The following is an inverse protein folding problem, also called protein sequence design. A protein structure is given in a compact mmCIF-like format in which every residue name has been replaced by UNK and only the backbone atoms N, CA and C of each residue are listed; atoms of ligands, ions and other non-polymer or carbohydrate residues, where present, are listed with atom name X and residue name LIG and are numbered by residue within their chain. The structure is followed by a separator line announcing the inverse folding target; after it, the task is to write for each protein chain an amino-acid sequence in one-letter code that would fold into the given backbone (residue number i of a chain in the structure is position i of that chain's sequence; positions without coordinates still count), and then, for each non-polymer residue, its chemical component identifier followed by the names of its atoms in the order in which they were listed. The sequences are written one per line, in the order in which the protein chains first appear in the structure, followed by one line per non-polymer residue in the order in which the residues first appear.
data_IF_471055596855
#
_entry.id   IF_471055596855
#
_cell.length_a   1.000
_cell.length_b   1.000
_cell.length_c   1.000
_cell.angle_alpha   90.00
_cell.angle_beta   90.00
_cell.angle_gamma   90.00
#
_symmetry.space_group_name_H-M   'P 1'
#
loop_
_entity.id
_entity.type
_entity.pdbx_description
1 polymer ?
#
# COMPACT_ATOMS: atom_id res chain seq x y z
N UNK A 1 -8.96 10.84 -10.53
CA UNK A 1 -7.83 10.05 -9.78
C UNK A 1 -8.90 8.85 -9.41
N UNK A 2 -8.35 7.80 -10.08
CA UNK A 2 -9.39 6.50 -9.91
C UNK A 2 -9.26 5.95 -8.78
N UNK A 3 -9.99 5.76 -7.55
CA UNK A 3 -9.63 4.84 -6.06
C UNK A 3 -9.59 3.71 -6.00
N UNK A 4 -8.51 3.29 -6.32
CA UNK A 4 -8.55 1.96 -5.94
C UNK A 4 -9.34 0.57 -5.03
N UNK A 5 -9.76 0.26 -6.02
CA UNK A 5 -10.77 -0.90 -4.92
C UNK A 5 -10.08 -1.91 -4.47
N UNK A 6 -10.82 -1.87 -2.83
CA UNK A 6 -10.16 -2.56 -1.79
C UNK A 6 -10.53 -4.79 -2.57
N UNK A 7 -9.78 -5.14 -3.26
CA UNK A 7 -10.32 -6.58 -3.49
C UNK A 7 -8.74 -7.29 -3.11
N UNK A 8 -9.42 -8.36 -2.68
CA UNK A 8 -8.07 -9.75 -3.17
C UNK A 8 -6.72 -9.68 -4.16
N UNK A 9 -7.93 -9.27 -5.27
CA UNK A 9 -6.68 -9.36 -6.30
C UNK A 9 -5.94 -8.01 -6.57
N UNK A 10 -6.51 -6.83 -5.78
CA UNK A 10 -5.52 -5.69 -5.89
C UNK A 10 -4.60 -5.88 -4.62
N UNK A 11 -4.78 -6.32 -3.59
CA UNK A 11 -3.83 -6.49 -2.61
C UNK A 11 -2.82 -7.64 -2.80
N UNK A 12 -2.97 -7.94 -3.72
CA UNK A 12 -2.05 -9.70 -4.00
C UNK A 12 -1.10 -8.91 -5.65
N UNK A 13 -1.45 -7.84 -5.74
CA UNK A 13 -1.31 -7.67 -7.23
C UNK A 13 0.08 -6.03 -6.91
N UNK A 14 0.17 -5.92 -5.39
CA UNK A 14 0.97 -4.61 -5.03
C UNK A 14 2.11 -5.06 -4.30
N UNK A 15 2.84 -4.64 -4.47
CA UNK A 15 4.43 -4.63 -4.09
C UNK A 15 4.84 -3.83 -2.86
N UNK A 16 3.77 -3.22 -2.78
CA UNK A 16 4.07 -1.53 -1.54
C UNK A 16 5.25 -2.24 -0.55
N UNK A 17 5.23 -3.32 0.51
CA UNK A 17 5.96 -4.18 1.22
C UNK A 17 7.13 -4.61 1.00
N UNK A 18 7.15 -4.02 -0.63
CA UNK A 18 9.34 -4.28 -0.94
C UNK A 18 9.36 -2.72 -1.54
N UNK A 19 8.64 -1.73 -1.21
CA UNK A 19 9.31 -0.25 -1.76
C UNK A 19 10.56 -0.61 -0.23
N UNK A 20 10.91 0.36 -0.95
CA UNK A 20 13.02 0.58 -0.03
C UNK A 20 12.54 1.37 1.03
N UNK A 21 11.55 2.09 0.90
CA UNK A 21 10.78 3.33 2.38
C UNK A 21 10.00 2.24 3.45
N UNK A 22 9.46 0.98 2.97
CA UNK A 22 9.05 0.36 3.77
C UNK A 22 10.18 -0.56 4.72
N UNK A 23 10.77 0.22 5.41
CA UNK A 23 11.94 -0.62 5.84
C UNK A 23 11.51 -1.73 7.11
N UNK A 24 12.66 -2.66 7.49
CA UNK A 24 12.82 -3.89 8.18
C UNK A 24 11.99 -3.34 9.51
N UNK A 25 12.03 -2.16 10.29
CA UNK A 25 11.12 -1.87 11.21
C UNK A 25 9.72 -1.38 10.78
N UNK A 26 9.63 -1.54 9.81
CA UNK A 26 8.04 -1.28 9.05
C UNK A 26 7.57 -2.41 9.39
N UNK A 27 8.02 -3.37 8.90
CA UNK A 27 7.32 -4.70 8.51
C UNK A 27 7.05 -5.40 10.17
N UNK A 28 7.85 -4.76 11.11
CA UNK A 28 7.45 -5.57 12.07
C UNK A 28 7.27 -4.81 12.72
N UNK A 29 6.45 -3.42 13.27
CA UNK A 29 5.76 -2.63 13.45
C UNK A 29 4.44 -3.24 12.99
N UNK A 30 4.22 -3.47 11.51
CA UNK A 30 2.67 -3.47 11.00
C UNK A 30 1.91 -5.08 10.91
N UNK A 31 3.49 -6.17 11.24
CA UNK A 31 3.09 -7.21 11.33
C UNK A 31 1.78 -7.71 12.03
N UNK A 32 1.71 -7.78 13.15
CA UNK A 32 0.07 -7.69 14.08
C UNK A 32 -0.71 -7.10 13.34
N UNK A 33 -0.96 -5.84 12.40
CA UNK A 33 -1.91 -5.49 12.23
C UNK A 33 -2.34 -6.28 10.68
N UNK A 34 -1.15 -6.74 9.91
CA UNK A 34 -1.18 -7.31 8.26
C UNK A 34 -2.12 -8.27 9.09
N UNK A 35 -1.51 -9.84 10.40
CA UNK A 35 -1.88 -10.22 10.38
C UNK A 35 -3.53 -10.23 10.93
N UNK A 36 -3.88 -9.45 11.70
CA UNK A 36 -5.07 -9.27 12.34
C UNK A 36 -6.30 -8.91 10.74
N UNK A 37 -5.24 -8.19 10.24
CA UNK A 37 -6.44 -8.34 8.73
C UNK A 37 -6.42 -8.56 7.77
N UNK A 38 -5.72 -9.78 7.48
CA UNK A 38 -5.18 -11.29 7.49
C UNK A 38 -7.08 -11.76 7.65
N UNK A 39 -7.04 -12.02 8.89
CA UNK A 39 -8.19 -12.68 9.64
C UNK A 39 -9.50 -12.10 9.18
N UNK A 40 -9.44 -10.72 9.11
CA UNK A 40 -10.51 -10.27 8.50
C UNK A 40 -11.01 -10.45 7.50
N UNK A 41 -12.31 -10.88 6.85
CA UNK A 41 -12.79 -10.52 5.65
C UNK A 41 -12.10 -8.81 5.06
N UNK A 42 -11.77 -8.51 3.47
CA UNK A 42 -10.82 -7.62 3.12
C UNK A 42 -12.01 -6.44 3.05
N UNK A 43 -13.15 -6.27 3.51
CA UNK A 43 -13.91 -5.73 3.47
C UNK A 43 -14.45 -4.75 4.86
N UNK A 44 -13.45 -5.33 5.86
CA UNK A 44 -13.22 -5.19 7.13
C UNK A 44 -12.33 -4.59 7.95
N UNK A 45 -10.78 -4.60 6.49
CA UNK A 45 -9.50 -4.23 6.87
C UNK A 45 -9.68 -2.74 7.21
N UNK A 46 -9.21 -2.09 8.04
CA UNK A 46 -9.34 -0.26 8.22
C UNK A 46 -7.14 0.15 7.44
N UNK A 47 -6.56 -0.84 8.18
CA UNK A 47 -5.27 -0.76 7.49
C UNK A 47 -4.95 -1.57 6.04
N UNK A 48 -4.47 -1.07 4.94
CA UNK A 48 -4.04 -1.65 4.16
C UNK A 48 -2.74 -1.44 3.52
N UNK A 49 -1.51 -1.70 4.92
CA UNK A 49 -0.16 -1.36 4.22
C UNK A 49 0.41 -2.16 3.14
N UNK A 50 -0.54 -3.54 2.66
CA UNK A 50 -0.20 -3.92 1.18
C UNK A 50 -0.30 -2.95 -0.26
N UNK A 51 -1.76 -2.20 -0.03
CA UNK A 51 -2.00 -1.18 -0.70
C UNK A 51 -1.78 0.51 -0.91
N UNK A 52 -0.63 0.50 0.26
CA UNK A 52 -0.75 2.07 0.63
C UNK A 52 -0.13 2.40 -0.07
N UNK A 53 0.72 2.21 -1.69
CA UNK A 53 1.01 2.50 -3.00
C UNK A 53 -0.18 3.21 -3.91
N UNK A 54 -1.48 2.74 -3.51
CA UNK A 54 -2.57 2.65 -4.59
C UNK A 54 -3.76 3.29 -3.76
N UNK A 55 -3.53 3.30 -2.36
CA UNK A 55 -4.86 3.58 -1.18
C UNK A 55 -4.67 4.36 -0.59
N UNK A 56 -3.83 5.02 0.56
CA UNK A 56 -3.53 5.51 1.35
C UNK A 56 -2.26 5.78 1.69
N UNK A 57 -1.59 6.95 2.58
CA UNK A 57 -0.30 6.65 3.01
C UNK A 57 -0.32 5.50 3.94
N UNK A 58 0.76 4.88 3.87
CA UNK A 58 1.32 3.91 4.77
C UNK A 58 1.34 4.83 6.36
N UNK A 59 1.02 3.68 7.18
CA UNK A 59 1.06 4.20 8.68
C UNK A 59 2.28 4.06 9.47
N UNK A 60 3.45 3.76 8.61
CA UNK A 60 4.56 3.37 9.18
C UNK A 60 5.65 3.87 8.48
N UNK A 61 5.36 4.66 7.10
CA UNK A 61 6.46 5.26 6.54
C UNK A 61 6.42 6.82 7.01
N UNK A 62 7.54 6.99 7.49
CA UNK A 62 7.49 8.46 8.27
C UNK A 62 8.89 9.59 7.27
N UNK A 63 9.50 8.90 6.21
CA UNK A 63 10.65 9.19 5.49
C UNK A 63 10.66 8.65 3.96
N UNK A 64 10.77 9.55 3.23
CA UNK A 64 10.59 9.23 1.99
C UNK A 64 11.97 8.43 1.17
N UNK A 65 12.45 7.32 0.99
CA UNK A 65 13.62 6.09 0.46
C UNK A 65 13.46 5.92 -0.53
N UNK A 66 11.98 6.60 -1.50
CA UNK A 66 11.85 5.43 -2.80
C UNK A 66 10.78 4.94 -2.73
N UNK A 67 10.15 4.81 -3.89
CA UNK A 67 8.87 3.87 -3.84
C UNK A 67 9.06 2.82 -4.96
N UNK A 68 8.19 1.46 -5.21
CA UNK A 68 7.95 1.10 -6.17
C UNK A 68 6.54 0.82 -6.94
N UNK A 69 5.88 1.89 -6.56
CA UNK A 69 4.17 1.87 -6.92
C UNK A 69 4.18 1.85 -8.33
N UNK A 70 4.84 2.82 -9.74
CA UNK A 70 4.74 2.10 -10.67
C UNK A 70 5.39 0.86 -11.41
N UNK A 71 5.53 0.09 -10.37
CA UNK A 71 5.82 -1.12 -11.21
C UNK A 71 4.65 -2.70 -10.48
N UNK A 72 3.66 -2.17 -9.76
CA UNK A 72 2.04 -2.83 -9.20
C UNK A 72 1.54 -2.47 -10.61
N UNK A 73 1.06 -3.92 -10.91
CA UNK A 73 -0.15 -3.98 -12.03
C UNK A 73 -1.20 -3.04 -11.36
N UNK A 74 -1.47 -3.05 -10.34
CA UNK A 74 -3.06 -1.41 -10.05
C UNK A 74 -2.59 -0.32 -10.43
N UNK A 75 -0.95 -0.51 -10.50
CA UNK A 75 -0.31 1.32 -11.05
C UNK A 75 -1.08 1.05 -12.62
N UNK A 76 -0.80 0.33 -13.36
CA UNK A 76 -1.15 0.45 -14.72
C UNK A 76 -3.07 0.19 -15.17
N UNK A 77 -3.46 -0.83 -14.22
CA UNK A 77 -4.96 -1.47 -14.02
C UNK A 77 -5.76 -0.06 -13.83
N UNK A 78 -5.24 0.88 -13.13
CA UNK A 78 -6.21 2.00 -12.67
C UNK A 78 -5.81 3.38 -13.46
N UNK A 79 -4.51 3.71 -13.88
CA UNK A 79 -3.94 4.71 -14.49
C UNK A 79 -3.44 5.61 -13.88
N UNK A 80 -2.84 4.61 -12.49
CA UNK A 80 -2.29 6.20 -11.54
C UNK A 80 -1.24 6.68 -12.27
N UNK A 81 -1.40 8.43 -11.68
CA UNK A 81 -0.08 9.08 -12.90
C UNK A 81 1.37 8.95 -11.54
N UNK A 82 0.80 8.98 -10.74
CA UNK A 82 2.06 9.24 -9.58
C UNK A 82 1.76 8.25 -8.67
N UNK A 83 3.46 7.93 -8.24
CA UNK A 83 3.76 6.98 -7.11
C UNK A 83 3.94 7.06 -5.47
N UNK A 84 3.55 8.32 -5.71
CA UNK A 84 3.71 9.32 -4.12
C UNK A 84 2.83 8.39 -3.17
N UNK A 85 2.01 7.74 -3.12
CA UNK A 85 1.02 7.39 -1.91
C UNK A 85 1.92 6.83 -0.56
N UNK A 86 3.33 6.79 -0.66
CA UNK A 86 3.53 5.79 0.62
C UNK A 86 4.01 7.17 1.68
N UNK A 87 3.87 8.58 1.43
CA UNK A 87 4.02 9.37 2.37
C UNK A 87 2.93 10.27 2.30
N UNK A 88 1.93 10.47 1.28
CA UNK A 88 0.68 11.51 0.99
C UNK A 88 -0.44 10.68 0.66
N UNK A 89 -1.75 11.27 1.63
CA UNK A 89 -2.68 10.95 1.29
C UNK A 89 -3.02 11.18 -0.48
N UNK A 90 -4.11 10.57 -1.15
CA UNK A 90 -4.71 10.77 -2.74
C UNK A 90 -3.42 11.12 -3.75
N UNK A 91 -2.14 10.69 -3.93
CA UNK A 91 -0.95 11.20 -4.46
C UNK A 91 -1.16 11.71 -5.76
N UNK A 92 -1.21 13.15 -6.22
CA UNK A 92 -1.57 14.13 -7.12
C UNK A 92 -0.33 12.97 -8.27
#
# INVERSE_FOLDING_TARGET
MSQVEKTKENLQACNCLKCPSYTTSCKIKEMPHNMIDMLKGIENVEGLENLFCAYTKSRCIDEDKGCLCNVCTVHDKYDLEDGHYCITDGGY
#
